data_IF_694966329883
#
_entry.id   IF_694966329883
#
_cell.length_a   1.000
_cell.length_b   1.000
_cell.length_c   1.000
_cell.angle_alpha   90.00
_cell.angle_beta   90.00
_cell.angle_gamma   90.00
#
_symmetry.space_group_name_H-M   'P 1'
#
loop_
_entity.id
_entity.type
_entity.pdbx_description
1 polymer ?
#
# COMPACT_ATOMS: atom_id res chain seq x y z
N UNK A 1 36.29 24.82 54.30
CA UNK A 1 35.24 24.38 54.26
C UNK A 1 34.31 25.34 53.54
N UNK A 2 34.63 27.03 52.90
CA UNK A 2 33.75 27.50 51.97
C UNK A 2 33.66 26.63 50.50
N UNK A 3 34.52 26.08 50.08
CA UNK A 3 34.36 25.63 49.32
C UNK A 3 33.44 24.24 48.54
N UNK A 4 33.29 23.45 50.13
CA UNK A 4 32.52 22.45 50.39
C UNK A 4 31.30 22.38 50.13
N UNK A 5 30.70 24.17 50.47
CA UNK A 5 29.15 24.44 51.18
C UNK A 5 28.78 25.39 49.72
N UNK A 6 29.80 26.01 49.00
CA UNK A 6 29.65 26.21 47.37
C UNK A 6 29.51 24.85 46.35
N UNK A 7 30.49 23.58 46.57
CA UNK A 7 30.01 23.03 45.56
C UNK A 7 28.90 21.78 45.70
N UNK A 8 28.25 21.90 47.03
CA UNK A 8 26.86 21.32 47.71
C UNK A 8 25.93 21.89 47.00
N UNK A 9 25.92 23.74 47.23
CA UNK A 9 25.07 24.47 46.23
C UNK A 9 24.57 23.93 44.54
N UNK A 10 25.95 23.88 44.10
CA UNK A 10 25.99 23.89 42.73
C UNK A 10 25.73 22.74 42.21
N UNK A 11 25.86 21.48 43.15
CA UNK A 11 25.42 20.04 42.92
C UNK A 11 23.72 20.33 42.88
N UNK A 12 22.89 20.84 43.91
CA UNK A 12 21.46 21.19 44.25
C UNK A 12 21.08 22.09 43.33
N UNK A 13 21.77 22.94 42.84
CA UNK A 13 21.08 23.24 41.55
C UNK A 13 21.32 22.44 40.25
N UNK A 14 22.33 21.62 39.84
CA UNK A 14 22.31 20.77 38.95
C UNK A 14 21.79 19.88 39.25
N UNK A 15 21.18 19.33 39.76
CA UNK A 15 19.85 18.38 40.28
C UNK A 15 18.87 18.55 40.04
N UNK A 16 18.22 20.14 40.10
CA UNK A 16 16.86 20.82 39.95
C UNK A 16 17.20 20.85 38.53
N UNK A 17 18.01 21.49 37.58
CA UNK A 17 18.25 21.53 35.88
C UNK A 17 18.04 19.99 35.34
N UNK A 18 18.92 18.97 36.11
CA UNK A 18 18.33 17.84 35.59
C UNK A 18 17.43 17.65 35.97
N UNK A 19 16.68 17.59 36.73
CA UNK A 19 14.78 17.12 36.73
C UNK A 19 14.37 17.88 35.64
N UNK A 20 14.50 19.42 35.36
CA UNK A 20 14.38 20.38 34.50
C UNK A 20 13.47 19.92 33.48
N UNK A 21 15.20 19.64 33.13
CA UNK A 21 15.37 18.91 31.69
C UNK A 21 14.88 17.75 31.37
N UNK A 22 14.69 16.61 32.14
CA UNK A 22 13.97 15.66 32.02
C UNK A 22 12.32 15.61 31.76
N UNK A 23 11.89 16.64 32.91
CA UNK A 23 10.64 17.33 31.88
C UNK A 23 10.13 17.72 30.99
N UNK A 24 11.25 18.88 30.67
CA UNK A 24 10.94 19.38 29.30
C UNK A 24 11.21 18.23 28.41
N UNK A 25 11.56 17.31 28.12
CA UNK A 25 12.20 16.28 27.20
C UNK A 25 11.12 15.72 27.19
N UNK A 26 10.18 15.07 28.10
CA UNK A 26 8.82 14.80 28.29
C UNK A 26 7.95 15.57 27.54
N UNK A 27 7.81 16.88 27.69
CA UNK A 27 6.64 17.99 27.17
C UNK A 27 7.12 18.07 25.74
N UNK A 28 8.44 17.83 25.39
CA UNK A 28 8.71 18.35 24.24
C UNK A 28 8.45 16.69 22.96
N UNK A 29 8.88 15.45 23.55
CA UNK A 29 8.36 14.75 22.88
C UNK A 29 7.00 14.60 22.76
N UNK A 30 5.80 15.18 23.92
CA UNK A 30 4.43 15.09 23.62
C UNK A 30 4.35 16.43 22.83
N UNK A 31 4.86 17.41 22.54
CA UNK A 31 4.83 18.25 21.80
C UNK A 31 4.76 17.95 20.06
N UNK A 32 6.22 17.12 20.10
CA UNK A 32 6.28 16.29 18.85
C UNK A 32 4.60 15.32 18.47
N UNK A 33 4.52 14.77 19.19
CA UNK A 33 3.03 13.59 19.27
C UNK A 33 2.14 14.71 18.16
N UNK A 34 1.58 16.08 19.29
CA UNK A 34 0.68 16.46 18.95
C UNK A 34 1.09 17.35 17.35
N UNK A 35 1.92 17.67 17.24
CA UNK A 35 2.07 18.31 15.89
C UNK A 35 2.11 17.32 14.99
N UNK A 36 2.64 15.94 14.72
CA UNK A 36 2.45 14.80 14.07
C UNK A 36 0.39 14.67 13.96
N UNK A 37 0.11 14.63 15.25
CA UNK A 37 -1.50 14.88 15.30
C UNK A 37 -1.88 15.81 14.59
N UNK A 38 -1.48 17.13 14.72
CA UNK A 38 -2.05 18.13 14.29
C UNK A 38 -2.04 17.96 12.14
N UNK A 39 -0.81 17.88 12.10
CA UNK A 39 -0.24 17.69 10.49
C UNK A 39 -1.96 16.88 9.92
N UNK A 40 -2.26 15.60 10.45
CA UNK A 40 -2.84 14.33 10.39
C UNK A 40 -4.36 15.32 10.30
N UNK A 41 -4.73 15.74 11.54
CA UNK A 41 -6.24 16.38 11.36
C UNK A 41 -6.12 17.86 9.99
N UNK A 42 -5.05 18.34 9.90
CA UNK A 42 -5.38 19.38 8.53
C UNK A 42 -5.34 18.02 7.23
N UNK A 43 -4.16 16.96 6.91
CA UNK A 43 -5.20 16.70 5.84
C UNK A 43 -6.36 15.67 6.13
N UNK A 44 -6.47 15.58 7.00
CA UNK A 44 -8.02 14.70 7.34
C UNK A 44 -9.43 16.15 6.75
N UNK A 45 -9.16 16.86 7.72
CA UNK A 45 -9.86 18.02 7.26
C UNK A 45 -10.09 18.70 5.85
N UNK A 46 -8.78 18.83 4.97
CA UNK A 46 -8.62 19.13 3.83
C UNK A 46 -9.39 17.72 2.77
N UNK A 47 -8.78 15.99 3.16
CA UNK A 47 -9.37 15.22 2.57
C UNK A 47 -11.45 15.04 2.81
N UNK A 48 -11.66 15.79 4.01
CA UNK A 48 -13.41 16.03 4.68
C UNK A 48 -13.45 17.05 3.19
N UNK A 49 -12.99 18.29 3.29
CA UNK A 49 -13.65 19.56 2.24
C UNK A 49 -13.32 18.50 0.94
N UNK A 50 -13.02 17.70 0.44
CA UNK A 50 -12.93 17.33 -1.05
C UNK A 50 -13.58 16.76 -1.12
N UNK A 51 -13.82 15.70 0.11
CA UNK A 51 -15.53 14.41 0.33
C UNK A 51 -16.52 15.24 -0.22
N UNK A 52 -16.39 16.45 1.07
CA UNK A 52 -17.56 17.21 0.74
C UNK A 52 -17.89 17.79 -0.75
N UNK A 53 -17.35 18.37 -1.10
CA UNK A 53 -16.63 18.58 -2.64
C UNK A 53 -17.92 17.96 -3.48
N UNK A 54 -16.83 16.40 -3.62
CA UNK A 54 -17.19 15.54 -4.39
C UNK A 54 -18.46 15.16 -4.09
N UNK A 55 -19.11 14.92 -2.52
CA UNK A 55 -20.72 14.84 -2.22
C UNK A 55 -21.41 15.68 -3.15
N UNK A 56 -21.21 16.88 -3.11
CA UNK A 56 -21.86 17.89 -4.12
C UNK A 56 -21.91 18.09 -5.20
N UNK A 57 -21.06 17.26 -5.97
CA UNK A 57 -20.41 16.98 -7.66
C UNK A 57 -21.45 15.44 -7.77
N UNK A 58 -20.82 15.10 -7.66
CA UNK A 58 -21.88 13.43 -7.18
C UNK A 58 -23.53 13.95 -6.75
N UNK A 59 -23.94 14.82 -7.11
CA UNK A 59 -25.12 15.31 -7.51
C UNK A 59 -26.07 14.71 -7.31
N UNK A 60 -27.55 14.52 -6.68
CA UNK A 60 -28.28 13.96 -6.35
C UNK A 60 -29.21 13.61 -8.07
N UNK A 61 -28.71 14.33 -9.39
CA UNK A 61 -28.85 13.80 -10.59
C UNK A 61 -28.55 12.33 -11.64
N UNK A 62 -27.54 12.08 -10.29
CA UNK A 62 -26.73 11.00 -11.18
C UNK A 62 -27.13 9.51 -10.11
N UNK A 63 -28.17 9.87 -8.94
CA UNK A 63 -28.40 8.39 -8.44
C UNK A 63 -29.46 7.79 -8.99
N UNK A 64 -30.28 8.15 -10.36
CA UNK A 64 -30.43 7.79 -11.25
C UNK A 64 -29.66 7.37 -12.26
N UNK A 65 -28.83 7.39 -12.57
CA UNK A 65 -27.92 7.19 -13.72
C UNK A 65 -26.82 6.18 -13.08
N UNK A 66 -26.87 6.57 -11.28
CA UNK A 66 -25.68 5.29 -10.94
C UNK A 66 -26.60 3.76 -10.44
N UNK A 67 -27.92 4.25 -10.31
CA UNK A 67 -29.24 2.83 -10.02
C UNK A 67 -28.77 1.95 -11.27
N UNK A 68 -28.87 3.01 -12.04
CA UNK A 68 -29.42 2.32 -13.54
C UNK A 68 -27.75 1.83 -14.00
N UNK A 69 -26.70 2.07 -13.90
CA UNK A 69 -25.43 1.64 -13.74
C UNK A 69 -25.28 0.47 -12.73
N UNK A 70 -25.59 0.16 -11.64
CA UNK A 70 -25.53 -0.74 -10.81
C UNK A 70 -26.06 -1.46 -11.63
N UNK A 71 -27.96 -1.63 -11.78
CA UNK A 71 -28.69 -2.63 -12.71
C UNK A 71 -27.98 -3.10 -13.59
N UNK A 72 -27.32 -2.39 -14.80
CA UNK A 72 -26.72 -3.05 -15.32
C UNK A 72 -25.69 -3.48 -15.48
N UNK A 73 -24.94 -3.52 -14.21
CA UNK A 73 -23.41 -4.13 -13.88
C UNK A 73 -24.29 -5.52 -13.28
N UNK A 74 -25.42 -5.25 -12.25
CA UNK A 74 -25.68 -6.82 -11.75
C UNK A 74 -26.48 -7.41 -12.95
N UNK A 75 -26.88 -7.03 -14.27
CA UNK A 75 -27.33 -7.82 -14.92
C UNK A 75 -25.93 -8.52 -15.86
N UNK A 76 -24.86 -7.33 -16.36
CA UNK A 76 -23.77 -7.72 -16.70
C UNK A 76 -22.71 -9.12 -15.71
N UNK A 77 -23.35 -8.68 -14.92
CA UNK A 77 -22.59 -10.09 -13.83
C UNK A 77 -23.31 -11.15 -14.25
N UNK A 78 -24.38 -11.17 -13.81
CA UNK A 78 -25.51 -12.27 -13.88
C UNK A 78 -25.46 -13.18 -15.49
N UNK A 79 -25.27 -11.91 -16.70
CA UNK A 79 -25.08 -12.41 -18.27
C UNK A 79 -23.28 -13.28 -18.04
N UNK A 80 -22.50 -12.16 -17.36
CA UNK A 80 -21.03 -12.76 -17.04
C UNK A 80 -21.55 -14.22 -16.78
N UNK A 81 -22.14 -14.47 -15.29
CA UNK A 81 -22.34 -16.35 -15.00
C UNK A 81 -23.01 -16.94 -15.24
N UNK A 82 -23.81 -16.87 -16.45
CA UNK A 82 -24.54 -17.34 -17.38
C UNK A 82 -23.86 -17.86 -18.10
N UNK A 83 -22.81 -16.74 -19.07
CA UNK A 83 -22.33 -17.08 -20.41
C UNK A 83 -20.28 -17.72 -19.96
N UNK A 84 -20.09 -17.54 -18.84
CA UNK A 84 -18.98 -18.06 -17.96
C UNK A 84 -19.91 -19.35 -17.30
N UNK A 85 -21.28 -19.28 -17.08
CA UNK A 85 -21.84 -20.28 -16.70
C UNK A 85 -21.97 -21.55 -17.98
N UNK A 86 -21.00 -22.05 -18.47
CA UNK A 86 -20.73 -23.40 -18.49
C UNK A 86 -21.00 -24.37 -16.61
N UNK A 87 -22.01 -24.21 -16.66
CA UNK A 87 -23.35 -25.09 -16.71
C UNK A 87 -22.19 -26.47 -16.89
N UNK A 88 -21.27 -26.93 -16.24
CA UNK A 88 -20.99 -28.19 -16.38
C UNK A 88 -21.83 -28.90 -16.37
N UNK A 89 -22.29 -29.59 -17.41
CA UNK A 89 -23.37 -30.39 -16.97
C UNK A 89 -22.55 -31.57 -16.57
N UNK A 90 -22.57 -31.68 -15.25
CA UNK A 90 -22.12 -32.58 -14.26
C UNK A 90 -23.63 -33.73 -14.43
N UNK A 91 -24.05 -34.29 -15.09
CA UNK A 91 -25.35 -35.28 -15.38
C UNK A 91 -25.53 -35.64 -13.57
N UNK A 92 -27.00 -35.45 -13.47
CA UNK A 92 -27.49 -35.46 -11.70
C UNK A 92 -27.21 -37.61 -11.43
N UNK A 93 -26.83 -38.06 -12.61
CA UNK A 93 -26.35 -39.50 -12.25
C UNK A 93 -24.86 -39.66 -11.87
N UNK A 94 -23.60 -38.54 -11.85
CA UNK A 94 -22.43 -39.25 -11.62
C UNK A 94 -22.63 -39.23 -10.06
N UNK A 95 -22.03 -41.03 -10.02
CA UNK A 95 -21.41 -41.26 -8.54
C UNK A 95 -20.43 -40.75 -8.10
N UNK A 96 -20.56 -39.92 -7.12
CA UNK A 96 -19.95 -39.19 -6.26
C UNK A 96 -19.20 -40.08 -5.49
N UNK A 97 -19.27 -41.49 -5.14
CA UNK A 97 -18.93 -42.16 -4.54
C UNK A 97 -17.62 -42.85 -5.07
N UNK A 98 -17.65 -43.19 -6.55
CA UNK A 98 -16.61 -43.51 -7.34
C UNK A 98 -15.78 -42.34 -7.73
N UNK A 99 -16.04 -41.34 -8.21
CA UNK A 99 -15.34 -40.01 -8.15
C UNK A 99 -14.68 -39.93 -6.69
N UNK A 100 -15.03 -39.78 -5.56
CA UNK A 100 -13.92 -40.22 -4.36
C UNK A 100 -12.83 -41.16 -4.17
N UNK A 101 -13.75 -42.34 -4.92
CA UNK A 101 -12.78 -43.77 -4.92
C UNK A 101 -11.49 -43.37 -6.32
N UNK A 102 -12.02 -42.65 -7.03
CA UNK A 102 -10.84 -41.72 -8.26
C UNK A 102 -9.92 -41.08 -7.70
N UNK A 103 -10.52 -40.27 -6.84
CA UNK A 103 -10.03 -38.84 -5.85
C UNK A 103 -8.91 -39.75 -5.26
N UNK A 104 -9.17 -40.21 -4.04
CA UNK A 104 -8.60 -41.12 -3.30
C UNK A 104 -7.20 -41.80 -3.91
N UNK A 105 -7.12 -42.32 -5.07
CA UNK A 105 -6.73 -43.03 -5.98
C UNK A 105 -5.38 -42.08 -6.39
N UNK A 106 -5.82 -40.88 -7.06
CA UNK A 106 -4.69 -39.99 -7.48
C UNK A 106 -3.89 -39.38 -6.57
N UNK A 107 -4.56 -39.17 -5.40
CA UNK A 107 -4.04 -38.48 -3.95
C UNK A 107 -2.94 -39.74 -3.86
N UNK A 108 -3.08 -41.31 -3.64
CA UNK A 108 -2.21 -42.55 -3.52
C UNK A 108 -0.71 -42.10 -4.68
N UNK A 109 -1.25 -41.89 -5.95
CA UNK A 109 -0.37 -41.87 -7.39
C UNK A 109 0.26 -40.43 -7.08
N UNK A 110 -0.55 -39.33 -6.55
CA UNK A 110 0.56 -37.86 -6.47
C UNK A 110 1.45 -38.29 -5.00
N UNK A 111 1.02 -38.70 -4.17
CA UNK A 111 1.59 -38.89 -2.76
C UNK A 111 3.06 -39.77 -3.34
N UNK A 112 2.56 -40.62 -4.06
CA UNK A 112 4.02 -41.69 -4.70
C UNK A 112 4.89 -40.98 -5.39
N UNK A 113 4.08 -39.60 -6.28
CA UNK A 113 5.14 -38.92 -6.67
C UNK A 113 5.85 -37.74 -5.78
N UNK A 114 4.95 -37.27 -5.14
CA UNK A 114 5.35 -36.37 -3.68
C UNK A 114 6.82 -36.43 -3.01
N UNK A 115 6.72 -38.03 -2.60
CA UNK A 115 7.74 -38.37 -1.88
C UNK A 115 8.90 -38.45 -2.47
N UNK A 116 9.03 -38.03 -4.04
CA UNK A 116 10.34 -37.37 -4.37
C UNK A 116 10.60 -35.48 -4.15
N UNK A 117 10.60 -35.24 -3.29
CA UNK A 117 10.90 -33.90 -2.39
C UNK A 117 10.78 -32.61 -3.55
N UNK A 118 9.81 -32.44 -4.34
CA UNK A 118 9.74 -31.23 -5.48
C UNK A 118 8.52 -30.63 -5.00
N UNK A 119 8.68 -29.38 -4.66
CA UNK A 119 7.38 -28.38 -4.44
C UNK A 119 7.03 -28.13 -5.62
N UNK A 120 5.55 -28.51 -5.82
CA UNK A 120 4.69 -28.41 -7.11
C UNK A 120 5.67 -26.76 -8.01
N UNK A 121 5.71 -26.87 -9.29
CA UNK A 121 6.16 -25.57 -9.96
C UNK A 121 5.61 -24.45 -9.83
N UNK A 122 4.32 -24.43 -9.56
CA UNK A 122 3.26 -23.31 -9.14
C UNK A 122 3.78 -22.74 -7.35
N UNK A 123 4.29 -23.49 -6.72
CA UNK A 123 4.70 -22.89 -5.26
C UNK A 123 5.88 -22.37 -5.22
N UNK A 124 6.81 -23.38 -6.33
CA UNK A 124 8.29 -22.38 -6.14
C UNK A 124 8.28 -20.72 -6.25
N UNK A 125 9.39 -20.45 -5.56
CA UNK A 125 9.28 -19.32 -5.29
C UNK A 125 10.19 -18.73 -6.69
N UNK A 126 9.51 -17.99 -7.69
CA UNK A 126 9.73 -17.34 -8.60
C UNK A 126 11.52 -17.38 -9.02
N UNK A 127 11.56 -18.94 -9.89
CA UNK A 127 12.63 -18.67 -11.23
C UNK A 127 12.70 -17.77 -11.71
N UNK A 128 12.92 -16.53 -11.48
CA UNK A 128 12.94 -15.43 -12.69
C UNK A 128 12.84 -15.92 -14.23
N UNK A 129 11.42 -15.57 -14.43
CA UNK A 129 11.25 -16.29 -15.81
C UNK A 129 12.07 -15.36 -16.57
N UNK A 130 13.27 -15.75 -17.48
CA UNK A 130 14.23 -15.44 -18.51
C UNK A 130 13.17 -14.45 -19.12
N UNK A 131 13.37 -12.99 -19.28
CA UNK A 131 12.47 -12.02 -20.24
C UNK A 131 11.79 -12.92 -21.22
N UNK A 132 10.64 -12.95 -20.25
CA UNK A 132 9.33 -13.50 -21.10
C UNK A 132 9.16 -12.23 -21.68
N UNK A 133 9.24 -12.36 -23.38
CA UNK A 133 9.36 -11.43 -24.38
C UNK A 133 7.99 -11.06 -24.91
N UNK A 134 6.87 -10.35 -24.07
CA UNK A 134 5.68 -9.90 -24.25
C UNK A 134 5.89 -8.90 -24.85
N UNK A 135 4.93 -8.84 -26.21
CA UNK A 135 4.70 -7.51 -26.97
C UNK A 135 4.47 -6.45 -26.51
N UNK A 136 5.16 -5.32 -27.01
CA UNK A 136 5.39 -4.06 -25.88
C UNK A 136 3.60 -3.65 -26.16
N UNK A 137 2.68 -3.32 -25.28
CA UNK A 137 1.67 -2.82 -25.43
C UNK A 137 1.71 -1.48 -25.96
N UNK A 138 -0.48 -1.65 -27.03
CA UNK A 138 0.31 -0.01 -27.91
C UNK A 138 0.28 0.89 -27.06
N UNK A 139 1.96 1.41 -27.71
CA UNK A 139 1.93 3.31 -26.65
C UNK A 139 1.30 4.04 -27.84
N UNK A 140 -0.39 4.48 -27.11
CA UNK A 140 -1.18 5.47 -28.50
C UNK A 140 -0.18 6.61 -28.33
N UNK A 141 -0.04 7.09 -29.51
CA UNK A 141 1.12 7.91 -30.28
C UNK A 141 0.38 9.65 -29.54
N UNK A 142 0.69 9.96 -28.78
CA UNK A 142 0.76 11.05 -28.43
C UNK A 142 2.21 12.17 -28.45
N UNK A 143 2.48 12.82 -29.59
CA UNK A 143 3.61 13.88 -29.76
C UNK A 143 4.52 14.60 -29.02
N UNK A 144 5.62 14.11 -29.68
CA UNK A 144 7.06 14.84 -28.85
C UNK A 144 7.04 15.96 -29.24
N UNK A 145 6.99 16.83 -28.29
CA UNK A 145 7.11 18.50 -28.64
C UNK A 145 8.39 18.31 -28.34
N UNK A 146 9.44 18.42 -29.31
CA UNK A 146 10.64 18.46 -28.93
C UNK A 146 11.35 19.81 -28.08
N UNK A 147 12.07 20.25 -26.87
CA UNK A 147 13.09 21.21 -26.44
C UNK A 147 14.04 20.62 -25.95
N UNK A 148 15.09 20.56 -26.66
CA UNK A 148 16.29 20.16 -26.68
C UNK A 148 16.98 21.15 -25.77
N UNK A 149 17.79 21.64 -24.60
CA UNK A 149 18.80 22.46 -24.21
C UNK A 149 20.06 21.36 -23.41
N UNK A 150 21.20 21.50 -24.19
CA UNK A 150 21.93 20.82 -23.62
C UNK A 150 23.01 21.20 -21.89
N UNK A 151 23.45 20.10 -21.54
CA UNK A 151 24.05 20.13 -20.18
C UNK A 151 25.63 20.62 -19.95
N UNK A 152 25.51 21.91 -19.88
CA UNK A 152 27.23 22.57 -18.88
C UNK A 152 26.74 23.99 -18.63
N UNK A 153 27.03 24.40 -17.52
CA UNK A 153 28.56 24.39 -16.52
C UNK A 153 27.47 24.59 -14.59
N UNK A 154 28.41 23.63 -14.24
CA UNK A 154 28.72 23.54 -13.06
C UNK A 154 29.93 24.70 -12.54
N UNK A 155 30.15 25.63 -11.98
CA UNK A 155 31.48 26.58 -11.66
C UNK A 155 30.81 27.62 -10.77
N UNK A 156 31.19 28.43 -9.44
CA UNK A 156 31.53 29.51 -8.87
C UNK A 156 30.56 29.78 -8.79
N UNK A 157 29.94 29.99 -7.79
CA UNK A 157 30.08 31.03 -6.61
C UNK A 157 30.42 30.32 -4.68
N UNK A 158 31.58 30.55 -4.74
CA UNK A 158 32.12 31.08 -3.23
C UNK A 158 31.96 32.48 -2.23
N UNK A 159 31.86 32.49 -1.34
CA UNK A 159 32.38 33.38 -0.03
C UNK A 159 30.55 33.69 0.52
N UNK A 160 30.38 33.26 1.02
CA UNK A 160 30.24 34.36 2.44
C UNK A 160 30.39 33.85 3.53
N UNK A 161 32.02 33.93 4.31
CA UNK A 161 31.86 33.35 5.70
C UNK A 161 32.04 34.47 6.79
N UNK A 162 31.16 34.15 8.00
CA UNK A 162 31.09 34.88 8.96
C UNK A 162 32.57 35.62 9.82
N UNK A 163 32.70 36.28 10.59
CA UNK A 163 32.22 35.88 12.20
C UNK A 163 31.50 37.45 12.58
#
# INVERSE_FOLDING_TARGET
MRVLKQKRMYEGQRDMLYNQTFNLDQVAFASEGIKDAQQTMTALKSANKELKGMMKTVKIQDIDSLQDEMMDMMDISNEIQESLGRSYSVPDDIDEDDLMGELDALEADMGQETESEGVPSYLQPDIEPEELNLPSAPSGHAGRVNNQVPPKYLSSVGHIITP
#
